data_IF_529242241120
#
_entry.id   IF_529242241120
#
_cell.length_a   1.000
_cell.length_b   1.000
_cell.length_c   1.000
_cell.angle_alpha   90.00
_cell.angle_beta   90.00
_cell.angle_gamma   90.00
#
_symmetry.space_group_name_H-M   'P 1'
#
loop_
_entity.id
_entity.type
_entity.pdbx_description
1 polymer ?
#
# COMPACT_ATOMS: atom_id res chain seq x y z
N UNK A 1 -6.27 -12.02 -19.44
CA UNK A 1 -7.02 -12.31 -18.56
C UNK A 1 -7.77 -10.96 -17.53
N UNK A 2 -6.29 -11.17 -16.45
CA UNK A 2 -6.30 -10.64 -14.96
C UNK A 2 -6.68 -9.20 -15.16
N UNK A 3 -5.68 -8.57 -16.14
CA UNK A 3 -5.49 -6.74 -15.77
C UNK A 3 -6.88 -5.81 -16.22
N UNK A 4 -8.20 -6.45 -16.81
CA UNK A 4 -9.08 -5.78 -16.88
C UNK A 4 -10.33 -5.17 -15.22
N UNK A 5 -9.03 -5.84 -14.36
CA UNK A 5 -9.48 -5.53 -13.28
C UNK A 5 -8.29 -5.10 -11.96
N UNK A 6 -7.45 -5.08 -12.90
CA UNK A 6 -6.06 -4.61 -12.28
C UNK A 6 -5.50 -2.76 -12.39
N UNK A 7 -5.85 -2.50 -11.35
CA UNK A 7 -5.61 -0.93 -10.89
C UNK A 7 -4.17 -0.41 -10.56
N UNK A 8 -3.27 0.61 -11.18
CA UNK A 8 -2.33 0.76 -9.64
C UNK A 8 -2.87 2.36 -9.81
N UNK A 9 -2.04 2.91 -8.56
CA UNK A 9 -2.16 4.24 -8.60
C UNK A 9 -0.42 4.68 -7.74
N UNK A 10 0.01 5.48 -8.96
CA UNK A 10 1.42 5.92 -8.66
C UNK A 10 1.21 7.64 -7.76
N UNK A 11 2.17 7.10 -7.01
CA UNK A 11 2.44 9.13 -6.47
C UNK A 11 3.84 9.02 -6.61
N UNK A 12 3.52 10.19 -7.36
CA UNK A 12 4.96 10.73 -7.79
C UNK A 12 5.43 12.19 -7.40
N UNK A 13 6.24 13.05 -7.59
CA UNK A 13 6.39 14.03 -7.33
C UNK A 13 6.51 14.97 -9.25
N UNK A 14 5.06 14.72 -9.94
CA UNK A 14 5.57 15.38 -10.49
C UNK A 14 5.99 17.23 -11.61
N UNK A 15 6.01 17.83 -10.73
CA UNK A 15 6.98 19.35 -10.46
C UNK A 15 7.21 19.47 -9.06
N UNK A 16 8.17 20.33 -9.06
CA UNK A 16 8.98 20.78 -7.78
C UNK A 16 9.30 22.20 -7.94
N UNK A 17 8.15 23.24 -7.80
CA UNK A 17 8.12 24.36 -7.84
C UNK A 17 8.70 25.39 -6.93
N UNK A 18 9.16 24.28 -5.65
CA UNK A 18 9.42 24.82 -4.29
C UNK A 18 10.99 25.93 -4.36
N UNK A 19 11.89 25.48 -5.12
CA UNK A 19 13.09 25.88 -5.17
C UNK A 19 14.15 25.24 -4.45
N UNK A 20 13.56 24.09 -3.93
CA UNK A 20 14.35 23.22 -2.55
C UNK A 20 14.48 21.99 -3.71
N UNK A 21 15.60 20.89 -2.94
CA UNK A 21 15.85 19.98 -3.91
C UNK A 21 14.86 18.89 -3.66
N UNK A 22 14.37 18.84 -2.57
CA UNK A 22 13.32 17.92 -2.26
C UNK A 22 12.00 19.08 -2.07
N UNK A 23 10.81 19.00 -2.37
CA UNK A 23 9.29 19.39 -2.05
C UNK A 23 8.72 19.82 -0.39
N UNK A 24 8.66 20.50 0.12
CA UNK A 24 7.88 21.21 1.70
C UNK A 24 7.06 19.83 1.63
N UNK A 25 6.86 19.50 3.04
CA UNK A 25 5.82 18.30 3.37
C UNK A 25 4.63 19.50 2.91
N UNK A 26 3.50 18.53 2.54
CA UNK A 26 2.27 18.79 2.17
C UNK A 26 1.54 18.29 2.82
N UNK A 27 0.79 18.70 4.18
CA UNK A 27 -0.31 18.40 4.78
C UNK A 27 -1.54 17.69 3.99
N UNK A 28 -1.72 18.32 2.84
CA UNK A 28 -3.03 17.87 2.21
C UNK A 28 -2.80 16.12 1.39
N UNK A 29 -1.68 16.07 1.29
CA UNK A 29 -1.19 14.66 0.53
C UNK A 29 -2.02 13.36 1.42
N UNK A 30 -1.84 13.32 2.45
CA UNK A 30 -2.53 12.06 3.36
C UNK A 30 -4.10 12.19 2.97
N UNK A 31 -4.91 13.32 3.67
CA UNK A 31 -6.31 13.18 3.40
C UNK A 31 -6.70 13.01 2.15
N UNK A 32 -5.72 13.87 0.91
CA UNK A 32 -6.28 13.55 -0.55
C UNK A 32 -6.30 12.18 -0.74
N UNK A 33 -5.30 11.31 -0.29
CA UNK A 33 -5.00 10.06 -0.86
C UNK A 33 -6.13 8.90 0.00
N UNK A 34 -6.30 9.38 1.28
CA UNK A 34 -7.49 8.73 1.59
C UNK A 34 -9.04 8.94 1.27
N UNK A 35 -9.08 9.95 0.27
CA UNK A 35 -10.42 10.48 0.05
C UNK A 35 -10.79 10.12 -1.59
N UNK A 36 -9.13 9.76 -2.25
CA UNK A 36 -9.31 8.87 -3.20
C UNK A 36 -9.88 7.22 -3.03
N UNK A 37 -9.10 6.87 -1.84
CA UNK A 37 -9.34 5.02 -1.34
C UNK A 37 -10.61 5.29 -1.59
N UNK A 38 -11.16 6.08 -0.48
CA UNK A 38 -12.62 5.99 -0.13
C UNK A 38 -13.50 5.90 -0.83
N UNK A 39 -13.03 6.69 -1.84
CA UNK A 39 -14.46 7.01 -3.35
C UNK A 39 -14.39 5.85 -3.80
N UNK A 40 -12.94 5.22 -4.43
CA UNK A 40 -12.66 3.85 -5.02
C UNK A 40 -13.19 2.79 -4.65
N UNK A 41 -13.34 2.70 -2.90
CA UNK A 41 -13.90 1.55 -2.26
C UNK A 41 -15.15 1.81 -2.00
N UNK A 42 -15.72 2.52 -2.37
CA UNK A 42 -17.25 2.65 -2.24
C UNK A 42 -17.72 2.13 -3.32
N UNK A 43 -17.42 2.20 -4.12
CA UNK A 43 -17.18 1.75 -5.99
C UNK A 43 -17.22 0.57 -5.94
N UNK A 44 -15.87 0.65 -5.42
CA UNK A 44 -15.45 -1.26 -5.75
C UNK A 44 -15.25 -1.80 -4.40
N UNK A 45 -15.97 -2.42 -3.52
CA UNK A 45 -15.95 -2.78 -1.98
C UNK A 45 -15.11 -3.76 -1.85
N UNK A 46 -15.39 -4.90 -2.65
CA UNK A 46 -14.71 -6.35 -3.04
C UNK A 46 -13.65 -5.87 -3.30
N UNK A 47 -12.80 -5.10 -4.16
CA UNK A 47 -11.34 -5.26 -4.07
C UNK A 47 -10.17 -5.08 -3.01
N UNK A 48 -8.87 -5.79 -3.54
CA UNK A 48 -8.37 -5.53 -2.26
C UNK A 48 -7.32 -4.66 -3.21
N UNK A 49 -6.22 -4.38 -1.92
CA UNK A 49 -5.11 -3.09 -2.98
C UNK A 49 -3.54 -3.90 -1.91
N UNK A 50 -2.97 -4.14 -2.64
CA UNK A 50 -1.48 -4.23 -2.22
C UNK A 50 -0.55 -3.23 -2.63
N UNK A 51 0.05 -3.23 -1.16
CA UNK A 51 0.72 -1.81 -1.11
C UNK A 51 2.43 -2.14 -1.46
N UNK A 52 3.05 -1.78 -2.07
CA UNK A 52 4.27 -1.92 -2.69
C UNK A 52 5.19 -0.88 -2.78
N UNK A 53 6.42 -0.43 -2.34
CA UNK A 53 6.70 0.61 -2.26
C UNK A 53 8.40 0.19 -3.06
N UNK A 54 8.72 1.36 -4.18
CA UNK A 54 9.46 1.38 -4.84
C UNK A 54 10.98 1.30 -3.91
N UNK A 55 11.55 0.17 -3.88
CA UNK A 55 13.07 -0.31 -3.23
C UNK A 55 14.92 0.00 -4.28
N UNK A 56 14.48 0.79 -5.29
CA UNK A 56 15.65 1.16 -6.01
C UNK A 56 16.60 1.88 -5.18
N UNK A 57 16.32 2.78 -4.59
CA UNK A 57 16.84 3.44 -3.74
C UNK A 57 17.36 3.18 -2.40
N UNK A 58 16.85 2.07 -1.79
CA UNK A 58 17.10 1.74 -0.52
C UNK A 58 16.24 2.05 0.71
N UNK A 59 15.08 2.69 0.40
CA UNK A 59 14.88 3.32 0.99
C UNK A 59 12.96 3.00 1.26
N UNK A 60 12.82 2.20 1.04
CA UNK A 60 11.67 1.16 1.08
C UNK A 60 10.95 1.52 2.44
N UNK A 61 11.77 1.08 3.55
CA UNK A 61 10.98 1.55 5.26
C UNK A 61 10.66 2.59 5.56
N UNK A 62 11.42 3.63 4.90
CA UNK A 62 10.92 4.84 5.18
C UNK A 62 9.77 5.20 4.19
N UNK A 63 9.73 4.63 3.30
CA UNK A 63 8.17 4.18 2.35
C UNK A 63 7.21 4.15 2.95
N UNK A 64 7.54 2.82 3.71
CA UNK A 64 6.15 2.44 4.41
C UNK A 64 6.12 3.68 5.16
N UNK A 65 6.91 3.54 6.34
CA UNK A 65 6.47 4.17 7.82
C UNK A 65 5.75 5.72 7.22
N UNK A 66 6.13 6.44 5.92
CA UNK A 66 5.50 7.45 5.28
C UNK A 66 4.03 7.23 4.75
N UNK A 67 3.57 6.05 4.32
CA UNK A 67 2.01 5.44 3.87
C UNK A 67 1.52 4.89 5.18
N UNK A 68 2.03 4.41 6.39
CA UNK A 68 1.70 4.13 7.72
C UNK A 68 0.90 5.41 8.38
N UNK A 69 2.09 6.30 7.95
CA UNK A 69 1.20 7.90 8.47
C UNK A 69 0.28 8.70 7.81
N UNK A 70 0.19 8.37 6.31
CA UNK A 70 -0.93 8.75 4.96
C UNK A 70 -1.94 7.42 5.83
N UNK A 71 -2.00 6.06 6.04
CA UNK A 71 -2.94 5.13 6.57
C UNK A 71 -3.86 5.60 7.77
N UNK A 72 -3.29 6.69 8.61
CA UNK A 72 -3.93 7.43 9.68
C UNK A 72 -4.97 8.30 9.49
N UNK A 73 -5.02 9.15 8.28
CA UNK A 73 -6.31 9.79 8.22
C UNK A 73 -7.57 8.86 6.94
N UNK A 74 -7.16 7.44 7.08
CA UNK A 74 -8.48 6.63 7.02
C UNK A 74 -9.41 5.95 7.78
N UNK A 75 -10.80 6.04 7.89
CA UNK A 75 -11.51 5.28 8.90
C UNK A 75 -11.04 4.11 9.16
N UNK A 76 -10.35 3.57 10.10
CA UNK A 76 -10.06 2.64 10.96
C UNK A 76 -10.91 1.73 11.22
N UNK A 77 -12.07 2.13 11.20
CA UNK A 77 -13.26 1.05 11.31
C UNK A 77 -13.61 0.62 9.99
N UNK A 78 -13.86 0.80 9.31
CA UNK A 78 -13.76 1.01 7.70
C UNK A 78 -12.73 0.20 6.61
N UNK A 79 -11.46 -0.30 7.11
CA UNK A 79 -10.57 -0.72 6.60
C UNK A 79 -9.64 -1.51 7.46
N UNK A 80 -9.23 -2.78 6.88
CA UNK A 80 -8.18 -3.70 7.50
C UNK A 80 -6.96 -3.51 6.96
N UNK A 81 -5.67 -2.74 7.64
CA UNK A 81 -4.42 -3.11 6.64
C UNK A 81 -3.73 -4.11 7.46
N UNK A 82 -3.03 -5.20 6.77
CA UNK A 82 -2.32 -6.25 7.34
C UNK A 82 -0.38 -5.82 6.75
N UNK A 83 0.33 -5.71 7.38
CA UNK A 83 1.52 -6.10 6.96
C UNK A 83 2.24 -7.28 7.16
N UNK A 84 3.30 -7.38 5.88
CA UNK A 84 4.65 -8.30 5.97
C UNK A 84 5.42 -7.75 5.18
N UNK A 85 6.19 -8.78 5.09
CA UNK A 85 7.76 -8.42 4.23
C UNK A 85 7.99 -9.65 3.46
N UNK A 86 8.63 -9.15 1.62
CA UNK A 86 9.43 -10.30 0.97
C UNK A 86 10.93 -10.10 1.30
N UNK A 87 11.18 -11.39 1.56
CA UNK A 87 12.86 -11.19 1.39
C UNK A 87 13.51 -11.38 -0.17
N UNK A 88 14.52 -11.11 -0.37
CA UNK A 88 15.08 -11.60 -1.44
C UNK A 88 16.58 -12.32 -1.03
N UNK A 89 17.12 -13.20 -2.12
CA UNK A 89 18.43 -14.12 -1.76
C UNK A 89 19.27 -13.30 -1.55
N UNK A 90 19.53 -11.72 -2.11
CA UNK A 90 20.32 -10.94 -1.86
C UNK A 90 20.14 -9.98 -0.16
N UNK A 91 19.26 -10.68 0.82
CA UNK A 91 18.94 -10.06 1.92
C UNK A 91 18.24 -8.80 2.13
N UNK A 92 18.07 -8.19 1.01
CA UNK A 92 16.77 -7.23 0.70
C UNK A 92 15.47 -7.42 1.19
N UNK A 93 14.48 -7.34 2.11
CA UNK A 93 13.52 -6.63 2.51
C UNK A 93 12.53 -6.10 2.06
N UNK A 94 11.72 -6.16 1.36
CA UNK A 94 10.55 -5.50 1.05
C UNK A 94 9.15 -5.31 1.82
N UNK A 95 8.64 -4.70 2.65
CA UNK A 95 7.85 -4.03 3.04
C UNK A 95 6.86 -4.23 2.46
N UNK A 96 5.38 -4.89 2.53
CA UNK A 96 4.35 -4.93 2.08
C UNK A 96 2.94 -5.08 2.75
N UNK A 97 2.09 -4.42 2.27
CA UNK A 97 0.69 -3.94 3.03
C UNK A 97 -0.35 -4.59 2.14
N UNK A 98 -1.41 -5.08 2.70
CA UNK A 98 -2.74 -5.92 1.98
C UNK A 98 -3.60 -4.76 2.46
N UNK A 99 -4.21 -4.07 2.10
CA UNK A 99 -5.55 -3.19 2.70
C UNK A 99 -6.66 -3.41 1.84
N UNK A 100 -8.16 -4.03 2.60
CA UNK A 100 -9.03 -4.61 2.36
C UNK A 100 -10.42 -3.79 2.45
N UNK A 101 -11.48 -3.40 2.28
CA UNK A 101 -12.42 -2.86 2.96
C UNK A 101 -13.17 -4.19 4.60
N UNK A 102 -13.32 -3.59 5.64
CA UNK A 102 -13.94 -4.41 6.71
C UNK A 102 -14.93 -5.15 6.25
N UNK A 103 -15.87 -4.41 5.78
CA UNK A 103 -17.40 -4.89 5.44
C UNK A 103 -17.52 -6.13 4.03
N UNK A 104 -15.45 -6.28 3.58
CA UNK A 104 -15.62 -7.39 2.66
C UNK A 104 -16.21 -8.58 3.37
N UNK A 105 -16.94 -9.56 2.68
CA UNK A 105 -16.72 -11.00 3.17
C UNK A 105 -16.03 -12.03 2.91
N UNK A 106 -14.96 -11.61 1.89
CA UNK A 106 -13.78 -12.72 2.12
C UNK A 106 -12.64 -12.33 2.71
N UNK A 107 -12.83 -11.19 3.11
CA UNK A 107 -12.00 -10.42 4.13
C UNK A 107 -10.83 -11.50 5.00
N UNK A 108 -11.66 -11.93 5.71
CA UNK A 108 -10.70 -13.64 6.31
C UNK A 108 -9.44 -14.25 5.21
N UNK A 109 -10.18 -14.75 4.48
CA UNK A 109 -9.77 -15.74 3.54
C UNK A 109 -8.54 -14.83 2.67
N UNK A 110 -8.74 -13.40 2.63
CA UNK A 110 -8.16 -13.03 1.38
C UNK A 110 -6.85 -12.78 2.30
N UNK A 111 -6.94 -12.10 3.56
CA UNK A 111 -6.04 -12.12 4.32
C UNK A 111 -4.79 -13.36 4.90
N UNK A 112 -5.33 -14.74 4.96
CA UNK A 112 -4.88 -15.64 4.74
C UNK A 112 -4.30 -16.10 3.84
N UNK A 113 -4.80 -16.03 2.43
CA UNK A 113 -4.19 -16.46 1.53
C UNK A 113 -2.88 -15.35 1.41
N UNK A 114 -2.99 -14.09 1.76
CA UNK A 114 -1.68 -12.78 1.93
C UNK A 114 -0.85 -13.42 2.25
N UNK A 115 -1.04 -13.93 3.97
CA UNK A 115 0.28 -14.27 4.95
C UNK A 115 0.91 -15.70 4.14
N UNK A 116 -0.13 -16.64 3.81
CA UNK A 116 0.31 -17.53 3.03
C UNK A 116 1.26 -17.73 2.31
N UNK A 117 0.97 -16.52 0.78
CA UNK A 117 1.69 -15.97 -0.10
C UNK A 117 3.34 -15.33 -0.15
N UNK A 118 3.02 -15.05 0.96
CA UNK A 118 4.18 -14.30 1.36
C UNK A 118 5.54 -15.31 2.43
N UNK A 119 4.87 -16.08 3.62
CA UNK A 119 5.36 -16.98 3.89
C UNK A 119 6.05 -18.02 3.04
N UNK A 120 5.49 -19.02 1.98
CA UNK A 120 5.68 -19.17 1.11
C UNK A 120 6.92 -18.76 0.08
N UNK A 121 6.85 -17.65 -0.49
CA UNK A 121 7.97 -16.62 -1.06
C UNK A 121 8.89 -17.02 -0.56
N UNK A 122 8.74 -16.39 0.83
CA UNK A 122 10.25 -15.98 1.85
C UNK A 122 10.96 -17.87 2.34
N UNK A 123 10.26 -18.64 1.93
CA UNK A 123 11.08 -20.07 2.23
C UNK A 123 11.68 -20.24 1.09
N UNK A 124 11.43 -20.23 -0.04
CA UNK A 124 12.30 -20.69 -0.93
C UNK A 124 13.47 -19.44 -1.18
N UNK A 125 13.70 -19.00 -0.54
CA UNK A 125 14.81 -18.13 -0.88
C UNK A 125 15.63 -18.66 0.01
#
# INVERSE_FOLDING_TARGET
MFSSFTYELIIKVAQNNSGYKNPPYDMLVAPTIAAIFTHFYDNAPTTICIYICDSSDGRQELRQARFDRWFEYFDKDDYTKVDDSIRESDGTTYPVSLIVKQANFYRVAIVLAFFDLTSHYNKDK
#
